data_IF_304818341855
#
_entry.id   IF_304818341855
#
_cell.length_a   1.000
_cell.length_b   1.000
_cell.length_c   1.000
_cell.angle_alpha   90.00
_cell.angle_beta   90.00
_cell.angle_gamma   90.00
#
_symmetry.space_group_name_H-M   'P 1'
#
loop_
_entity.id
_entity.type
_entity.pdbx_description
1 polymer ?
#
# COMPACT_ATOMS: atom_id res chain seq x y z
N UNK A 1 21.46 -4.33 -18.01
CA UNK A 1 21.51 -3.25 -17.67
C UNK A 1 19.22 -3.05 -17.70
N UNK A 2 18.27 -3.80 -16.92
CA UNK A 2 16.90 -3.54 -17.18
C UNK A 2 16.64 -2.16 -17.16
N UNK A 3 16.60 -1.37 -18.01
CA UNK A 3 15.83 -0.09 -18.38
C UNK A 3 13.84 0.07 -17.92
N UNK A 4 14.14 0.50 -16.47
CA UNK A 4 12.60 0.46 -15.57
C UNK A 4 12.34 1.93 -16.35
N UNK A 5 11.73 2.08 -16.78
CA UNK A 5 10.58 3.12 -17.17
C UNK A 5 9.22 3.27 -16.63
N UNK A 6 8.59 4.62 -16.71
CA UNK A 6 7.35 4.49 -15.91
C UNK A 6 6.38 4.11 -16.88
N UNK A 7 5.43 2.78 -16.78
CA UNK A 7 4.47 2.31 -17.12
C UNK A 7 3.79 2.55 -16.65
N UNK A 8 2.65 2.97 -17.11
CA UNK A 8 0.86 3.00 -16.87
C UNK A 8 -0.07 2.14 -17.76
N UNK A 9 -0.22 0.84 -17.39
CA UNK A 9 -1.53 0.41 -18.22
C UNK A 9 -2.40 0.91 -18.11
N UNK A 10 -3.69 0.51 -19.40
CA UNK A 10 -4.82 1.01 -19.61
C UNK A 10 -5.57 -0.20 -18.49
N UNK A 11 -6.26 0.32 -17.01
CA UNK A 11 -7.19 -0.33 -16.42
C UNK A 11 -8.36 -0.86 -16.99
N UNK A 12 -9.05 -1.76 -16.80
CA UNK A 12 -10.27 -2.73 -17.06
C UNK A 12 -11.11 -1.66 -15.91
N UNK A 13 -11.06 -0.82 -15.55
CA UNK A 13 -11.95 -0.12 -14.41
C UNK A 13 -11.96 0.97 -15.52
N UNK A 14 -13.19 1.40 -15.63
CA UNK A 14 -13.68 2.73 -16.25
C UNK A 14 -13.38 3.86 -15.73
N UNK A 15 -13.51 4.36 -14.11
CA UNK A 15 -12.74 5.66 -13.09
C UNK A 15 -11.45 5.21 -13.37
N UNK A 16 -10.91 5.92 -12.88
CA UNK A 16 -9.35 5.99 -12.82
C UNK A 16 -9.05 6.07 -11.16
N UNK A 17 -8.15 4.84 -10.53
CA UNK A 17 -8.18 5.05 -9.28
C UNK A 17 -7.25 5.92 -8.65
N UNK A 18 -7.48 6.37 -7.89
CA UNK A 18 -7.01 7.68 -6.61
C UNK A 18 -5.77 6.76 -6.35
N UNK A 19 -4.42 7.99 -6.04
CA UNK A 19 -3.40 7.66 -5.42
C UNK A 19 -3.86 8.05 -4.37
N UNK A 20 -3.85 7.39 -3.12
CA UNK A 20 -3.51 8.11 -1.61
C UNK A 20 -1.92 7.90 -1.29
N UNK A 21 -1.21 8.86 -0.82
CA UNK A 21 -0.21 8.87 -0.14
C UNK A 21 -0.44 8.88 1.71
N UNK A 22 -0.03 7.59 1.80
CA UNK A 22 0.14 7.40 3.53
C UNK A 22 1.65 7.65 3.81
N UNK A 23 1.53 8.24 5.32
CA UNK A 23 3.13 8.49 5.91
C UNK A 23 2.82 6.72 6.72
N UNK A 24 4.42 6.58 6.56
CA UNK A 24 4.61 5.48 7.82
C UNK A 24 4.49 5.07 9.05
N UNK A 25 4.65 6.64 9.33
CA UNK A 25 4.94 6.32 11.12
C UNK A 25 3.09 6.85 11.52
N UNK A 26 2.66 6.82 10.65
CA UNK A 26 1.03 7.01 10.66
C UNK A 26 0.45 5.35 10.61
N UNK A 27 0.91 4.22 10.05
CA UNK A 27 0.63 2.62 9.81
C UNK A 27 -0.68 2.13 10.43
N UNK A 28 -0.38 2.50 11.41
CA UNK A 28 -1.36 2.17 12.81
C UNK A 28 -3.03 2.42 12.80
N UNK A 29 -2.95 3.63 12.24
CA UNK A 29 -4.19 4.80 11.78
C UNK A 29 -4.91 3.67 10.89
N UNK A 30 -3.92 3.42 9.24
CA UNK A 30 -4.75 2.85 8.15
C UNK A 30 -4.90 1.36 8.78
N UNK A 31 -4.05 0.97 9.47
CA UNK A 31 -4.26 -0.26 10.38
C UNK A 31 -6.31 -0.30 11.05
N UNK A 32 -6.53 0.56 11.64
CA UNK A 32 -7.61 0.98 12.04
C UNK A 32 -8.76 1.36 11.66
N UNK A 33 -8.44 1.97 10.18
CA UNK A 33 -9.24 2.74 9.34
C UNK A 33 -10.48 1.45 8.77
N UNK A 34 -11.56 1.87 9.28
CA UNK A 34 -12.80 0.86 8.70
C UNK A 34 -12.61 0.73 7.38
N UNK A 35 -12.73 1.58 6.46
CA UNK A 35 -12.43 1.88 5.15
C UNK A 35 -11.41 0.80 4.62
N UNK A 36 -10.28 0.52 5.32
CA UNK A 36 -9.21 -0.17 4.72
C UNK A 36 -8.98 -1.64 5.31
N UNK A 37 -9.83 -2.04 6.15
CA UNK A 37 -10.22 -3.16 6.96
C UNK A 37 -10.33 -4.70 6.10
N UNK A 38 -9.90 -4.83 4.97
CA UNK A 38 -9.82 -6.25 4.29
C UNK A 38 -8.53 -6.95 4.39
N UNK A 39 -9.26 -8.34 4.77
CA UNK A 39 -7.90 -9.66 5.32
C UNK A 39 -6.80 -9.26 4.58
N UNK A 40 -6.64 -9.32 3.06
CA UNK A 40 -5.32 -8.81 2.71
C UNK A 40 -4.79 -7.35 2.69
N UNK A 41 -5.19 -6.53 3.07
CA UNK A 41 -4.87 -4.92 3.15
C UNK A 41 -3.82 -5.38 4.78
N UNK A 42 -4.64 -6.00 5.65
CA UNK A 42 -4.44 -6.08 7.10
C UNK A 42 -2.82 -6.65 7.11
N UNK A 43 -3.54 -7.64 6.48
CA UNK A 43 -1.63 -8.64 5.90
C UNK A 43 -0.75 -7.95 5.85
N UNK A 44 -1.20 -7.56 4.61
CA UNK A 44 0.15 -6.51 3.56
C UNK A 44 0.67 -5.67 4.69
N UNK A 45 -0.03 -4.68 5.85
CA UNK A 45 0.49 -3.77 6.48
C UNK A 45 0.95 -4.41 7.90
N UNK A 46 0.55 -5.45 8.56
CA UNK A 46 1.07 -6.40 9.71
C UNK A 46 2.52 -6.70 9.05
N UNK A 47 2.92 -6.98 7.83
CA UNK A 47 3.91 -7.77 7.37
C UNK A 47 4.89 -6.88 6.72
N UNK A 48 4.69 -5.40 6.80
CA UNK A 48 5.50 -4.47 6.30
C UNK A 48 5.92 -3.81 7.27
N UNK A 49 4.92 -3.95 8.57
CA UNK A 49 5.36 -3.53 9.80
C UNK A 49 6.60 -4.30 10.64
N UNK A 50 6.10 -5.50 10.66
CA UNK A 50 7.27 -6.58 10.91
C UNK A 50 8.78 -6.30 10.49
N UNK A 51 8.59 -5.94 8.90
CA UNK A 51 9.39 -5.94 8.51
C UNK A 51 10.46 -4.74 8.52
N UNK A 52 9.87 -3.36 8.88
CA UNK A 52 10.52 -1.99 9.14
C UNK A 52 10.99 -2.15 10.90
N UNK A 53 10.26 -2.58 11.54
CA UNK A 53 10.96 -3.25 12.83
C UNK A 53 12.31 -4.15 12.62
N UNK A 54 12.44 -5.05 11.62
CA UNK A 54 13.61 -6.04 11.48
C UNK A 54 14.78 -5.02 10.81
N UNK A 55 14.39 -3.75 10.28
CA UNK A 55 15.83 -2.73 9.57
C UNK A 55 15.89 -1.59 10.67
N UNK A 56 15.61 -1.76 11.64
CA UNK A 56 16.13 -1.03 13.19
C UNK A 56 17.19 -1.40 13.62
#
# INVERSE_FOLDING_TARGET
MQDFYPCKLEGDEPEPLELVRFPLVKLDELIADPDFNEARNLTALYALRDYLDGLR
#
